data_IF_901125260251
#
_entry.id   IF_901125260251
#
_cell.length_a   1.000
_cell.length_b   1.000
_cell.length_c   1.000
_cell.angle_alpha   90.00
_cell.angle_beta   90.00
_cell.angle_gamma   90.00
#
_symmetry.space_group_name_H-M   'P 1'
#
loop_
_entity.id
_entity.type
_entity.pdbx_description
1 polymer ?
#
# COMPACT_ATOMS: atom_id res chain seq x y z
N UNK A 1 18.89 -11.64 4.31
CA UNK A 1 18.11 -11.27 3.84
C UNK A 1 17.63 -11.38 4.02
N UNK A 2 16.57 -11.57 3.90
CA UNK A 2 15.53 -11.68 3.74
C UNK A 2 15.01 -11.19 2.98
N UNK A 3 14.57 -11.48 3.30
CA UNK A 3 13.96 -11.07 2.40
C UNK A 3 12.70 -10.97 2.55
N UNK A 4 13.26 -11.08 2.70
CA UNK A 4 12.76 -10.13 2.95
C UNK A 4 11.55 -9.83 2.43
N UNK A 5 11.25 -9.78 2.48
CA UNK A 5 9.64 -9.06 1.69
C UNK A 5 8.87 -9.97 0.88
N UNK A 6 8.37 -10.87 1.52
CA UNK A 6 7.10 -12.10 0.99
C UNK A 6 6.26 -11.39 2.26
N UNK A 7 5.65 -10.76 0.61
CA UNK A 7 4.28 -9.72 1.35
C UNK A 7 2.81 -10.61 1.28
N UNK A 8 3.36 -12.17 0.84
CA UNK A 8 1.91 -12.95 0.83
C UNK A 8 1.75 -13.45 2.03
N UNK A 9 2.51 -13.36 3.31
CA UNK A 9 1.95 -13.01 4.65
C UNK A 9 1.79 -11.76 5.33
N UNK A 10 1.65 -11.33 4.49
CA UNK A 10 0.77 -9.90 5.12
C UNK A 10 -0.66 -9.88 5.63
N UNK A 11 -1.22 -9.40 6.43
CA UNK A 11 -2.55 -8.98 7.11
C UNK A 11 -3.08 -7.70 6.92
N UNK A 12 -4.05 -7.43 6.46
CA UNK A 12 -5.02 -6.39 6.21
C UNK A 12 -6.43 -6.37 7.05
N UNK A 13 -6.09 -5.30 8.05
CA UNK A 13 -7.51 -5.14 8.59
C UNK A 13 -8.86 -4.55 7.14
N UNK A 14 -9.61 -4.99 7.70
CA UNK A 14 -10.86 -5.23 6.55
C UNK A 14 -11.84 -4.16 7.37
N UNK A 15 -12.29 -3.30 6.41
CA UNK A 15 -13.23 -2.13 6.46
C UNK A 15 -14.59 -1.97 5.89
N UNK A 16 -15.70 -1.57 6.36
CA UNK A 16 -16.85 -1.87 5.62
C UNK A 16 -16.92 -0.43 4.83
N UNK A 17 -18.07 -0.53 3.68
CA UNK A 17 -18.49 0.38 2.60
C UNK A 17 -18.29 1.83 3.40
N UNK A 18 -18.78 2.18 4.65
CA UNK A 18 -18.29 2.90 5.26
C UNK A 18 -17.28 3.36 5.84
N UNK A 19 -16.23 2.89 5.54
CA UNK A 19 -14.67 2.88 6.09
C UNK A 19 -14.46 2.71 7.59
N UNK A 20 -15.84 1.85 7.98
CA UNK A 20 -15.23 1.51 9.83
C UNK A 20 -14.93 0.25 9.48
N UNK A 21 -14.35 -0.04 10.87
CA UNK A 21 -13.34 -1.54 10.86
C UNK A 21 -14.34 -2.81 11.46
N UNK A 22 -14.35 -3.68 10.58
CA UNK A 22 -14.89 -4.81 10.57
C UNK A 22 -14.43 -5.69 11.92
N UNK A 23 -13.24 -5.61 12.09
CA UNK A 23 -12.42 -6.64 13.03
C UNK A 23 -11.98 -7.92 12.37
N UNK A 24 -12.20 -7.74 11.19
CA UNK A 24 -11.68 -8.85 10.23
C UNK A 24 -10.80 -8.45 9.59
N UNK A 25 -10.03 -9.59 9.45
CA UNK A 25 -8.29 -9.80 9.13
C UNK A 25 -8.04 -10.33 7.82
N UNK A 26 -7.29 -10.08 6.95
CA UNK A 26 -7.84 -10.75 5.34
C UNK A 26 -5.80 -10.81 4.73
N UNK A 27 -6.16 -11.95 4.23
CA UNK A 27 -4.40 -12.34 4.21
C UNK A 27 -4.32 -12.04 2.71
N UNK A 28 -3.28 -11.29 2.28
CA UNK A 28 -2.53 -10.70 0.72
C UNK A 28 -2.77 -11.72 -0.02
N UNK A 29 -3.49 -11.50 -0.70
CA UNK A 29 -3.44 -12.81 -2.19
C UNK A 29 -4.52 -13.30 -2.07
N UNK A 30 -5.51 -13.91 -1.39
CA UNK A 30 -6.76 -14.58 -1.25
C UNK A 30 -7.65 -13.23 -1.80
N UNK A 31 -8.74 -14.31 -2.27
CA UNK A 31 -9.81 -13.42 -2.82
C UNK A 31 -10.43 -12.77 -1.87
N UNK A 32 -10.97 -11.35 -2.51
CA UNK A 32 -11.39 -10.14 -0.98
C UNK A 32 -13.56 -10.57 -1.43
N UNK A 33 -14.51 -10.28 -0.40
CA UNK A 33 -15.71 -10.32 -0.72
C UNK A 33 -16.24 -9.27 -1.03
N UNK A 34 -17.41 -8.98 -1.92
CA UNK A 34 -18.16 -8.09 -2.02
C UNK A 34 -18.25 -7.55 -0.53
N UNK A 35 -18.29 -6.26 -0.52
CA UNK A 35 -18.51 -5.59 0.66
C UNK A 35 -17.34 -5.12 1.70
N UNK A 36 -15.81 -6.08 1.48
CA UNK A 36 -14.57 -5.89 1.77
C UNK A 36 -13.45 -4.97 1.45
N UNK A 37 -13.11 -4.47 2.41
CA UNK A 37 -11.90 -3.24 1.43
C UNK A 37 -11.29 -3.04 2.70
N UNK A 38 -9.55 -2.87 2.17
CA UNK A 38 -8.93 -2.51 3.09
C UNK A 38 -8.71 -1.37 2.63
N UNK A 39 -7.78 -0.63 3.22
CA UNK A 39 -6.71 0.56 3.04
C UNK A 39 -5.32 0.70 2.51
N UNK A 40 -5.66 1.28 1.21
CA UNK A 40 -4.16 1.78 0.64
C UNK A 40 -4.19 3.27 0.67
N UNK A 41 -2.63 3.51 1.08
CA UNK A 41 -2.03 4.77 0.99
C UNK A 41 -1.18 4.96 0.11
N UNK A 42 -1.50 6.37 -0.28
CA UNK A 42 -0.41 7.05 -1.55
C UNK A 42 0.30 8.13 -0.88
N UNK A 43 1.47 8.31 -1.22
CA UNK A 43 2.36 9.24 -0.63
C UNK A 43 3.04 10.16 -1.66
N UNK A 44 2.76 11.51 -2.02
CA UNK A 44 2.87 12.78 -2.82
C UNK A 44 4.12 13.10 -2.35
N UNK A 45 4.99 13.36 -3.05
CA UNK A 45 6.03 14.39 -2.32
C UNK A 45 6.58 15.61 -3.59
N UNK A 46 6.31 16.57 -3.19
CA UNK A 46 6.23 18.02 -4.10
C UNK A 46 7.87 18.61 -3.49
N UNK A 47 8.17 19.51 -4.40
CA UNK A 47 9.04 19.80 -4.04
C UNK A 47 8.46 21.51 -4.31
N UNK A 48 9.11 22.68 -4.04
CA UNK A 48 9.27 23.96 -3.80
C UNK A 48 8.42 24.53 -4.99
N UNK A 49 8.47 24.27 -5.91
CA UNK A 49 7.91 24.51 -7.06
C UNK A 49 6.86 23.81 -7.39
N UNK A 50 6.23 23.08 -6.42
CA UNK A 50 5.05 22.27 -6.75
C UNK A 50 4.66 21.29 -8.06
N UNK A 51 6.10 20.91 -7.88
CA UNK A 51 6.40 19.78 -9.01
C UNK A 51 6.62 18.48 -8.04
N UNK A 52 5.74 17.22 -8.93
CA UNK A 52 5.31 15.78 -8.40
C UNK A 52 6.51 14.96 -8.02
N UNK A 53 7.15 14.52 -7.19
CA UNK A 53 8.22 13.31 -7.63
C UNK A 53 7.34 12.13 -7.84
N UNK A 54 7.42 11.94 -9.23
CA UNK A 54 7.00 10.42 -9.66
C UNK A 54 7.91 8.84 -9.68
N UNK A 55 7.72 7.96 -9.98
CA UNK A 55 8.91 6.90 -10.08
C UNK A 55 8.44 6.21 -11.24
N UNK A 56 8.86 5.24 -11.76
CA UNK A 56 8.41 4.47 -12.88
C UNK A 56 8.54 3.06 -12.57
N UNK A 57 7.66 2.42 -12.37
CA UNK A 57 7.77 0.29 -11.81
C UNK A 57 9.09 -0.33 -12.87
N UNK A 58 9.58 -0.92 -11.61
CA UNK A 58 10.22 -1.91 -12.28
C UNK A 58 10.01 -2.74 -13.66
N UNK A 59 10.67 -3.15 -14.76
CA UNK A 59 10.09 -4.05 -15.26
C UNK A 59 9.66 -5.24 -15.07
N UNK A 60 10.61 -6.04 -13.91
CA UNK A 60 10.07 -7.17 -13.65
C UNK A 60 8.93 -7.16 -12.68
N UNK A 61 8.27 -5.96 -12.57
CA UNK A 61 7.04 -6.09 -11.52
C UNK A 61 6.08 -6.67 -12.03
N UNK A 62 4.81 -7.88 -11.29
CA UNK A 62 4.22 -8.63 -11.68
C UNK A 62 2.94 -7.62 -12.25
N UNK A 63 2.66 -6.47 -11.20
CA UNK A 63 1.78 -5.99 -12.07
C UNK A 63 1.70 -4.23 -12.47
N UNK A 64 1.31 -3.79 -13.56
CA UNK A 64 1.76 -2.78 -14.23
C UNK A 64 3.57 -2.32 -14.41
N UNK A 65 4.02 -3.38 -15.02
CA UNK A 65 5.44 -3.00 -15.54
C UNK A 65 5.66 -1.64 -16.07
N UNK A 66 7.30 -1.31 -15.99
CA UNK A 66 7.52 -0.07 -16.14
C UNK A 66 6.29 1.29 -16.06
N UNK A 67 5.23 1.06 -15.89
CA UNK A 67 4.05 2.02 -15.79
C UNK A 67 4.77 3.17 -14.89
N UNK A 68 4.54 4.37 -14.89
CA UNK A 68 4.47 5.83 -13.71
C UNK A 68 3.50 5.89 -12.55
N UNK A 69 3.95 6.37 -11.85
CA UNK A 69 2.97 6.06 -10.48
C UNK A 69 3.56 7.03 -9.36
N UNK A 70 2.90 7.76 -8.66
CA UNK A 70 2.99 8.65 -7.52
C UNK A 70 4.05 8.06 -6.70
N UNK A 71 4.71 9.10 -5.87
CA UNK A 71 5.95 8.89 -5.33
C UNK A 71 5.95 7.69 -4.67
N UNK A 72 5.16 7.34 -3.21
CA UNK A 72 5.13 5.79 -3.30
C UNK A 72 3.65 5.65 -2.52
N UNK A 73 3.31 4.07 -2.12
CA UNK A 73 1.52 3.72 -2.49
C UNK A 73 2.20 2.43 -2.20
N UNK A 74 1.05 1.88 -1.03
CA UNK A 74 1.16 0.44 -0.35
C UNK A 74 -0.10 0.40 0.29
N UNK A 75 -0.46 -1.03 0.51
CA UNK A 75 -1.27 -1.25 1.24
C UNK A 75 -1.01 -1.61 3.01
N UNK A 76 -1.88 -0.52 3.54
CA UNK A 76 -1.75 -0.68 5.57
C UNK A 76 -1.81 -2.10 5.81
N UNK A 77 -1.23 -2.71 7.14
CA UNK A 77 -1.01 -3.87 7.48
C UNK A 77 -2.01 -3.73 8.53
N UNK A 78 -2.37 -4.76 8.71
CA UNK A 78 -3.28 -5.17 10.55
C UNK A 78 -3.07 -3.66 11.38
N UNK A 79 -3.65 -3.26 11.89
CA UNK A 79 -3.02 -2.61 13.13
C UNK A 79 -2.82 -1.08 12.93
N UNK A 80 -2.45 -1.07 11.25
CA UNK A 80 -2.06 0.42 11.09
C UNK A 80 -3.09 1.42 10.87
N UNK A 81 -2.41 2.84 11.59
CA UNK A 81 -3.46 3.95 10.92
C UNK A 81 -2.80 4.06 9.62
N UNK A 82 -3.57 4.95 8.58
CA UNK A 82 -2.76 5.82 7.61
C UNK A 82 -2.03 6.19 7.37
N UNK A 83 -1.68 7.05 8.53
CA UNK A 83 -0.06 7.80 8.97
C UNK A 83 0.81 6.60 9.25
N UNK A 84 0.66 5.88 9.82
CA UNK A 84 1.46 5.00 10.12
C UNK A 84 2.09 4.08 8.90
N UNK A 85 1.19 3.78 7.89
CA UNK A 85 1.26 2.58 6.62
C UNK A 85 2.42 3.88 5.78
N UNK A 86 1.72 5.28 5.81
CA UNK A 86 2.48 6.11 4.80
C UNK A 86 3.65 6.48 5.59
N UNK A 87 4.29 6.20 6.32
CA UNK A 87 5.70 6.40 7.19
C UNK A 87 6.61 5.24 7.02
N UNK A 88 6.08 4.15 6.94
CA UNK A 88 6.77 2.96 6.71
C UNK A 88 6.69 3.30 5.17
N UNK A 89 5.87 2.61 4.37
CA UNK A 89 5.88 2.59 3.25
C UNK A 89 6.70 4.04 2.55
N UNK A 90 6.70 5.25 2.63
CA UNK A 90 7.82 5.91 2.86
C UNK A 90 9.77 5.45 3.15
N UNK A 91 9.74 5.14 4.50
CA UNK A 91 10.67 4.57 4.65
C UNK A 91 11.56 3.18 3.72
N UNK A 92 10.52 2.55 3.62
CA UNK A 92 11.05 1.26 2.84
C UNK A 92 11.35 2.14 1.12
N UNK A 93 10.42 2.73 0.74
CA UNK A 93 10.52 2.88 -0.84
C UNK A 93 12.00 3.93 -1.09
N UNK A 94 12.10 5.09 -0.12
CA UNK A 94 13.25 5.66 -0.27
C UNK A 94 14.11 5.65 0.77
#
# INVERSE_FOLDING_TARGET
MKQLNDKTDELWDLYDENRILTGKVHKRGEPMKEGEYHLVIHVCIFNHNNELLIQQRQPYKSGWPNMWDVTVGGSAVSGDTSQKAAERELFEEL
#
